data_IF_523032651042
#
_entry.id   IF_523032651042
#
_cell.length_a   1.000
_cell.length_b   1.000
_cell.length_c   1.000
_cell.angle_alpha   90.00
_cell.angle_beta   90.00
_cell.angle_gamma   90.00
#
_symmetry.space_group_name_H-M   'P 1'
#
loop_
_entity.id
_entity.type
_entity.pdbx_description
1 polymer ?
#
# COMPACT_ATOMS: atom_id res chain seq x y z
N UNK A 1 9.39 -15.61 -11.06
CA UNK A 1 8.59 -14.16 -11.63
C UNK A 1 7.71 -13.78 -10.72
N UNK A 2 7.21 -12.38 -11.12
CA UNK A 2 6.55 -11.79 -9.93
C UNK A 2 5.03 -11.99 -10.21
N UNK A 3 4.64 -12.10 -8.82
CA UNK A 3 3.01 -13.17 -8.95
C UNK A 3 2.16 -11.93 -8.80
N UNK A 4 1.52 -11.50 -9.63
CA UNK A 4 0.12 -10.66 -9.91
C UNK A 4 -0.98 -10.71 -8.78
N UNK A 5 -0.86 -10.06 -8.01
CA UNK A 5 -2.19 -10.18 -6.79
C UNK A 5 -3.76 -9.28 -6.47
N UNK A 6 -4.09 -9.66 -6.36
CA UNK A 6 -5.40 -8.72 -5.74
C UNK A 6 -5.75 -8.85 -5.13
N UNK A 7 -5.76 -8.22 -3.60
CA UNK A 7 -6.40 -8.16 -2.01
C UNK A 7 -6.80 -7.44 -1.44
N UNK A 8 -7.46 -7.40 -0.74
CA UNK A 8 -8.32 -6.69 0.72
C UNK A 8 -7.48 -6.47 1.13
N UNK A 9 -7.07 -5.04 2.11
CA UNK A 9 -6.83 -5.60 3.71
C UNK A 9 -6.99 -3.69 4.05
N UNK A 10 -6.53 -3.57 5.20
CA UNK A 10 -6.62 -2.61 6.03
C UNK A 10 -5.47 -1.70 5.97
N UNK A 11 -5.49 -0.61 5.95
CA UNK A 11 -4.30 0.66 6.01
C UNK A 11 -3.97 0.82 7.71
N UNK A 12 -3.13 0.14 8.05
CA UNK A 12 -2.47 0.12 9.47
C UNK A 12 -1.26 1.12 9.43
N UNK A 13 -0.41 1.72 8.40
CA UNK A 13 0.32 3.11 8.64
C UNK A 13 0.59 3.55 7.32
N UNK A 14 1.06 5.09 7.27
CA UNK A 14 1.68 5.90 5.81
C UNK A 14 2.88 6.56 6.71
N UNK A 15 4.02 5.99 5.33
CA UNK A 15 5.18 6.81 5.33
C UNK A 15 5.53 7.65 4.31
N UNK A 16 5.09 8.65 4.88
CA UNK A 16 5.89 9.98 3.32
C UNK A 16 7.31 10.07 3.57
N UNK A 17 7.90 10.58 2.61
CA UNK A 17 9.05 10.61 2.30
C UNK A 17 10.09 11.47 3.24
N UNK A 18 11.36 11.30 3.55
CA UNK A 18 12.05 12.14 4.45
C UNK A 18 12.56 12.94 3.89
N UNK A 19 13.54 13.87 4.27
CA UNK A 19 14.46 14.49 3.23
C UNK A 19 15.22 13.77 2.82
N UNK A 20 15.31 13.20 1.47
CA UNK A 20 16.05 12.45 0.58
C UNK A 20 15.53 12.61 -1.15
N UNK A 21 16.53 12.06 -1.83
CA UNK A 21 16.66 11.66 -3.30
C UNK A 21 15.88 11.35 -4.15
N UNK A 22 14.30 10.05 -3.26
CA UNK A 22 13.79 9.83 -4.10
C UNK A 22 12.18 9.47 -3.07
N UNK A 23 11.47 10.15 -3.74
CA UNK A 23 10.15 10.49 -3.10
C UNK A 23 9.72 9.14 -3.44
N UNK A 24 9.13 8.85 -2.32
CA UNK A 24 8.42 7.54 -2.28
C UNK A 24 7.82 7.73 -0.91
N UNK A 25 6.01 7.34 -1.44
CA UNK A 25 5.61 6.96 0.31
C UNK A 25 5.05 5.52 0.25
N UNK A 26 4.86 4.89 1.48
CA UNK A 26 5.00 3.44 1.67
C UNK A 26 3.56 3.39 2.32
N UNK A 27 2.52 2.94 2.26
CA UNK A 27 1.39 2.33 3.04
C UNK A 27 1.29 1.05 3.26
N UNK A 28 1.37 0.93 4.41
CA UNK A 28 1.44 -0.35 5.18
C UNK A 28 -0.19 -1.09 5.13
N UNK A 29 -0.41 -2.07 4.36
CA UNK A 29 -1.63 -2.55 5.12
C UNK A 29 -1.37 -4.07 5.44
N UNK A 30 -2.46 -4.53 6.69
CA UNK A 30 -2.65 -6.00 6.89
C UNK A 30 -3.29 -6.42 6.16
N UNK A 31 -3.12 -7.82 5.79
CA UNK A 31 -4.04 -8.63 4.80
C UNK A 31 -3.86 -9.84 5.61
N UNK A 32 -5.00 -10.24 6.07
CA UNK A 32 -5.31 -11.30 7.05
C UNK A 32 -4.01 -11.93 8.19
N UNK A 33 -3.55 -10.89 8.48
CA UNK A 33 -2.73 -10.89 9.96
C UNK A 33 -0.86 -10.64 9.10
N UNK A 34 -1.28 -10.18 7.84
CA UNK A 34 0.75 -10.47 7.39
C UNK A 34 0.42 -9.24 6.90
N UNK A 35 1.93 -8.23 7.01
CA UNK A 35 1.82 -7.05 6.65
C UNK A 35 2.59 -7.07 5.13
N UNK A 36 1.49 -6.11 4.21
CA UNK A 36 2.05 -5.87 3.09
C UNK A 36 2.34 -4.45 2.71
N UNK A 37 3.24 -4.02 2.18
CA UNK A 37 3.89 -2.35 1.64
C UNK A 37 3.22 -2.35 0.21
N UNK A 38 2.67 -0.99 0.04
CA UNK A 38 2.61 -0.20 -1.18
C UNK A 38 3.18 0.56 -1.41
N UNK A 39 4.04 0.37 -1.81
CA UNK A 39 5.19 1.13 -1.97
C UNK A 39 5.14 2.59 -3.51
N UNK A 40 4.25 4.06 -3.22
CA UNK A 40 3.97 4.76 -4.44
C UNK A 40 5.53 5.35 -4.41
N UNK A 41 5.96 5.05 -5.85
CA UNK A 41 7.27 6.06 -6.14
C UNK A 41 6.83 7.31 -6.39
N UNK A 42 7.71 8.21 -6.80
CA UNK A 42 7.69 9.67 -7.51
C UNK A 42 6.53 10.11 -6.75
N UNK A 43 5.96 9.96 -5.57
CA UNK A 43 4.81 10.56 -5.00
C UNK A 43 5.03 11.21 -3.84
N UNK A 44 5.13 11.99 -3.25
CA UNK A 44 5.71 12.96 -1.88
C UNK A 44 4.32 12.98 -1.04
N UNK A 45 2.73 12.56 -1.40
CA UNK A 45 1.56 12.58 -0.92
C UNK A 45 0.22 11.57 -1.47
N UNK A 46 -0.53 11.49 -1.18
CA UNK A 46 -1.76 10.40 -1.25
C UNK A 46 -2.92 11.16 -0.64
N UNK A 47 -3.85 10.99 -1.28
CA UNK A 47 -5.29 12.36 -0.36
C UNK A 47 -6.25 11.48 -0.38
N UNK A 48 -6.21 9.85 -0.61
CA UNK A 48 -7.13 8.89 -0.62
C UNK A 48 -6.64 8.03 0.13
N UNK A 49 -5.84 7.87 1.33
CA UNK A 49 -5.55 6.89 1.15
C UNK A 49 -5.05 7.10 3.09
N UNK A 50 -5.84 6.89 3.97
CA UNK A 50 -5.86 6.98 5.39
C UNK A 50 -5.99 5.60 6.28
N UNK A 51 -5.59 6.07 7.32
CA UNK A 51 -4.84 4.45 8.30
C UNK A 51 -6.55 4.35 8.83
N UNK A 52 -6.50 3.08 8.74
CA UNK A 52 -8.15 2.54 9.35
C UNK A 52 -9.13 2.36 8.17
N UNK A 53 -8.55 2.26 6.43
CA UNK A 53 -9.06 2.55 5.51
C UNK A 53 -9.29 1.25 4.90
N UNK A 54 -10.52 0.25 4.53
CA UNK A 54 -10.03 -0.79 3.75
C UNK A 54 -9.82 -0.34 1.99
N UNK A 55 -8.91 -0.66 1.55
CA UNK A 55 -8.71 -0.92 0.17
C UNK A 55 -8.46 -1.86 -0.13
N UNK A 56 -8.86 -2.24 -1.69
CA UNK A 56 -8.37 -2.88 -2.81
C UNK A 56 -7.02 -2.81 -3.34
N UNK A 57 -6.30 -3.57 -3.21
CA UNK A 57 -5.01 -3.43 -4.20
C UNK A 57 -5.10 -4.80 -4.81
N UNK A 58 -4.18 -4.26 -6.52
CA UNK A 58 -3.77 -5.24 -7.39
C UNK A 58 -2.43 -4.85 -7.89
N UNK A 59 -1.70 -5.84 -7.92
CA UNK A 59 -0.44 -5.54 -8.64
C UNK A 59 0.58 -6.95 -8.61
N UNK A 60 1.87 -6.64 -8.89
CA UNK A 60 2.60 -7.35 -8.75
C UNK A 60 3.51 -7.65 -7.61
N UNK A 61 3.26 -8.71 -6.63
CA UNK A 61 4.00 -8.85 -5.46
C UNK A 61 6.21 -8.97 -5.64
N UNK A 62 6.91 -8.35 -5.11
CA UNK A 62 7.93 -8.77 -4.95
C UNK A 62 8.22 -8.20 -3.38
N UNK A 63 9.45 -8.69 -3.11
CA UNK A 63 9.76 -9.06 -1.80
C UNK A 63 11.58 -7.71 -1.54
N UNK A 64 10.95 -6.76 -0.91
CA UNK A 64 11.95 -5.68 -0.24
C UNK A 64 12.77 -6.31 0.88
N UNK A 65 14.21 -6.87 0.76
CA UNK A 65 14.54 -6.45 2.66
C UNK A 65 13.43 -7.83 3.08
N UNK A 66 12.97 -8.46 2.60
CA UNK A 66 12.01 -9.72 3.36
C UNK A 66 10.47 -9.35 3.68
N UNK A 67 10.17 -8.36 2.83
CA UNK A 67 9.23 -7.63 3.17
C UNK A 67 8.14 -7.74 1.97
N UNK A 68 6.96 -8.16 1.84
CA UNK A 68 6.22 -8.20 0.35
C UNK A 68 6.23 -6.94 0.28
N UNK A 69 5.81 -6.98 -0.69
CA UNK A 69 5.89 -5.39 -1.06
C UNK A 69 5.03 -5.35 -2.93
N UNK A 70 4.36 -4.10 -3.01
CA UNK A 70 3.74 -3.65 -4.76
C UNK A 70 3.97 -2.69 -5.02
N UNK A 71 5.19 -2.12 -5.78
CA UNK A 71 5.21 -0.72 -6.44
C UNK A 71 4.15 -0.52 -7.33
N UNK A 72 4.02 0.71 -6.98
CA UNK A 72 2.96 1.70 -7.49
C UNK A 72 1.45 1.02 -8.21
N UNK A 73 0.99 0.10 -7.13
CA UNK A 73 -0.02 -0.58 -7.38
C UNK A 73 -1.08 0.18 -7.82
N UNK A 74 -2.25 -0.56 -8.45
CA UNK A 74 -3.72 -0.19 -8.85
C UNK A 74 -4.21 0.11 -7.29
N UNK A 75 -4.72 0.72 -6.78
CA UNK A 75 -5.95 0.62 -5.61
C UNK A 75 -7.23 1.40 -5.80
N UNK A 76 -7.98 0.34 -4.63
CA UNK A 76 -9.71 0.81 -5.03
C UNK A 76 -10.01 1.32 -3.23
N UNK A 77 -10.43 2.15 -2.68
CA UNK A 77 -11.14 2.28 -1.70
C UNK A 77 -12.31 1.85 -1.40
N UNK A 78 -12.53 0.30 -0.41
CA UNK A 78 -13.48 0.16 -0.22
C UNK A 78 -14.50 0.89 0.76
N UNK A 79 -15.46 1.25 0.26
CA UNK A 79 -16.78 1.94 1.11
C UNK A 79 -17.03 0.75 2.08
N UNK A 80 -16.71 1.30 3.68
CA UNK A 80 -17.43 0.80 4.60
C UNK A 80 -18.57 1.13 4.93
N UNK A 81 -20.06 0.23 4.67
CA UNK A 81 -21.18 0.63 4.57
C UNK A 81 -21.54 2.05 5.92
N UNK A 82 -21.49 2.90 5.09
CA UNK A 82 -21.67 4.59 6.30
C UNK A 82 -23.03 4.21 6.76
N UNK A 83 -22.84 3.70 8.43
CA UNK A 83 -24.52 3.76 9.12
C UNK A 83 -24.87 5.60 9.15
#
# INVERSE_FOLDING_TARGET
>A
MPRLLSVTGNVTAVTYPGEGLRPEVIVTMDVEGTALQLVFQSRRTLVCVDIGQTIRVKGAVVNRRGVPCIYNPFYTIVKGDDD
#
